data_IF_387724845701
#
_entry.id   IF_387724845701
#
_cell.length_a   1.000
_cell.length_b   1.000
_cell.length_c   1.000
_cell.angle_alpha   90.00
_cell.angle_beta   90.00
_cell.angle_gamma   90.00
#
_symmetry.space_group_name_H-M   'P 1'
#
loop_
_entity.id
_entity.type
_entity.pdbx_description
1 polymer ?
#
# COMPACT_ATOMS: atom_id res chain seq x y z
N UNK A 1 50.79 20.36 25.46
CA UNK A 1 49.91 19.05 25.02
C UNK A 1 48.43 19.22 25.21
N UNK A 2 47.97 20.67 24.50
CA UNK A 2 46.71 20.90 24.39
C UNK A 2 45.68 20.41 22.80
N UNK A 3 46.86 20.45 21.57
CA UNK A 3 46.57 20.56 20.63
C UNK A 3 45.70 19.13 19.52
N UNK A 4 46.13 18.06 20.86
CA UNK A 4 45.97 16.35 20.25
C UNK A 4 44.61 16.18 20.69
N UNK A 5 43.29 16.44 21.76
CA UNK A 5 42.56 16.22 22.51
C UNK A 5 41.37 16.67 21.50
N UNK A 6 41.71 17.91 20.99
CA UNK A 6 40.44 18.85 20.10
C UNK A 6 40.61 17.99 18.86
N UNK A 7 41.84 17.97 18.38
CA UNK A 7 41.58 16.88 17.10
C UNK A 7 40.77 15.59 16.47
N UNK A 8 41.25 14.89 18.09
CA UNK A 8 40.43 13.36 17.77
C UNK A 8 39.18 13.85 18.21
N UNK A 9 38.39 14.75 19.12
CA UNK A 9 36.95 14.68 18.69
C UNK A 9 36.27 15.68 17.51
N UNK A 10 37.31 16.51 17.12
CA UNK A 10 36.67 17.05 15.74
C UNK A 10 36.67 15.86 14.23
N UNK A 11 37.56 15.20 14.67
CA UNK A 11 37.69 13.45 13.84
C UNK A 11 36.09 13.09 13.84
N UNK A 12 35.98 12.47 15.44
CA UNK A 12 34.86 11.26 15.98
C UNK A 12 33.74 12.21 15.40
N UNK A 13 33.37 13.45 15.49
CA UNK A 13 32.30 14.03 15.36
C UNK A 13 31.73 14.32 13.55
N UNK A 14 32.82 13.93 13.23
CA UNK A 14 33.17 14.62 11.07
C UNK A 14 32.01 12.62 10.93
N UNK A 15 33.18 11.76 11.54
CA UNK A 15 32.89 10.59 11.53
C UNK A 15 31.74 10.16 11.91
N UNK A 16 31.20 10.42 12.96
CA UNK A 16 29.54 10.09 13.28
C UNK A 16 28.92 10.56 12.79
N UNK A 17 28.54 12.25 11.69
CA UNK A 17 27.51 12.72 11.14
C UNK A 17 27.87 12.34 9.76
N UNK A 18 28.81 11.62 9.18
CA UNK A 18 29.38 10.94 7.68
C UNK A 18 28.39 9.65 7.95
N UNK A 19 28.50 9.15 8.74
CA UNK A 19 27.73 7.91 9.18
C UNK A 19 26.57 8.43 9.27
N UNK A 20 25.77 9.32 10.16
CA UNK A 20 24.14 9.13 9.88
C UNK A 20 23.93 10.05 8.89
N UNK A 21 24.33 10.48 8.18
CA UNK A 21 24.10 11.35 6.75
C UNK A 21 24.01 9.93 5.76
N UNK A 22 24.88 8.81 5.70
CA UNK A 22 24.94 7.90 5.21
C UNK A 22 23.67 6.68 5.21
N UNK A 23 23.34 7.09 6.22
CA UNK A 23 22.07 5.91 7.13
C UNK A 23 20.93 6.53 6.62
N UNK A 24 20.69 7.65 6.92
CA UNK A 24 19.54 8.71 6.38
C UNK A 24 19.35 8.47 4.96
N UNK A 25 20.43 8.58 4.07
CA UNK A 25 20.16 8.39 2.66
C UNK A 25 20.15 7.16 2.45
N UNK A 26 20.46 5.38 2.62
CA UNK A 26 20.08 4.65 2.16
C UNK A 26 18.37 4.28 3.06
N UNK A 27 18.25 4.89 3.79
CA UNK A 27 16.96 4.46 4.23
C UNK A 27 15.80 5.09 3.48
N UNK A 28 16.11 6.34 2.87
CA UNK A 28 15.39 7.26 2.17
C UNK A 28 15.33 6.25 0.63
N UNK A 29 16.45 5.94 0.32
CA UNK A 29 16.81 5.14 -1.38
C UNK A 29 16.14 3.57 -0.88
N UNK A 30 15.81 3.11 0.10
CA UNK A 30 14.84 1.78 0.37
C UNK A 30 13.16 2.58 0.44
N UNK A 31 13.06 2.87 0.65
CA UNK A 31 11.58 3.45 0.92
C UNK A 31 11.58 4.39 -0.47
N UNK A 32 11.91 4.82 -1.15
CA UNK A 32 11.42 5.04 -2.48
C UNK A 32 11.73 3.57 -3.45
N UNK A 33 12.24 2.84 -2.99
CA UNK A 33 12.36 1.42 -4.15
C UNK A 33 11.23 1.12 -3.57
N UNK A 34 10.60 0.85 -2.15
CA UNK A 34 9.47 0.43 -1.80
C UNK A 34 8.35 1.17 -2.51
N UNK A 35 8.41 1.89 -2.49
CA UNK A 35 7.25 3.04 -3.22
C UNK A 35 6.96 2.67 -4.71
N UNK A 36 8.05 2.74 -5.50
CA UNK A 36 7.78 2.71 -6.60
C UNK A 36 7.51 0.84 -7.06
N UNK A 37 8.16 0.25 -6.37
CA UNK A 37 7.37 -1.32 -6.18
C UNK A 37 6.09 -1.37 -5.87
N UNK A 38 5.40 -1.15 -4.47
CA UNK A 38 4.14 -0.91 -4.75
C UNK A 38 3.12 -0.40 -5.40
N UNK A 39 3.61 0.68 -6.18
CA UNK A 39 2.85 1.46 -7.22
C UNK A 39 2.96 0.65 -8.57
N UNK A 40 4.05 -0.04 -8.71
CA UNK A 40 4.36 -1.05 -10.11
C UNK A 40 3.29 -2.09 -9.86
N UNK A 41 2.97 -2.36 -8.20
CA UNK A 41 2.06 -3.69 -8.50
C UNK A 41 0.63 -3.55 -8.15
N UNK A 42 0.19 -2.39 -8.01
CA UNK A 42 -0.97 -2.04 -8.25
C UNK A 42 -1.55 -1.56 -9.16
N UNK A 43 -0.45 -0.99 -10.58
CA UNK A 43 -0.66 -0.78 -11.69
C UNK A 43 -0.96 -2.11 -12.35
N UNK A 44 -0.05 -3.16 -11.80
CA UNK A 44 -0.85 -4.18 -12.46
C UNK A 44 -1.69 -5.31 -12.44
N UNK A 45 -2.44 -4.38 -10.95
CA UNK A 45 -3.41 -5.45 -10.79
C UNK A 45 -4.44 -4.77 -11.13
N UNK A 46 -4.85 -2.99 -11.45
CA UNK A 46 -5.44 -2.65 -12.34
C UNK A 46 -5.20 -3.13 -13.98
N UNK A 47 -4.20 -3.55 -14.24
CA UNK A 47 -3.92 -3.92 -15.67
C UNK A 47 -4.48 -5.37 -15.88
N UNK A 48 -4.89 -5.93 -15.14
CA UNK A 48 -5.34 -7.35 -14.61
C UNK A 48 -6.63 -7.00 -14.89
N UNK A 49 -7.55 -6.23 -13.57
CA UNK A 49 -8.87 -6.15 -13.80
C UNK A 49 -9.37 -5.02 -15.33
N UNK A 50 -8.64 -4.50 -15.45
CA UNK A 50 -9.01 -4.20 -17.49
C UNK A 50 -8.89 -4.99 -18.41
N UNK A 51 -8.18 -6.36 -17.81
CA UNK A 51 -8.16 -7.20 -19.35
C UNK A 51 -9.30 -7.88 -18.95
N UNK A 52 -9.39 -8.18 -18.55
CA UNK A 52 -11.35 -8.88 -17.20
C UNK A 52 -12.08 -7.99 -17.88
N UNK A 53 -12.58 -6.57 -17.46
CA UNK A 53 -13.28 -5.54 -17.67
C UNK A 53 -13.80 -5.77 -19.34
N UNK A 54 -12.68 -5.76 -20.07
CA UNK A 54 -12.33 -5.88 -21.79
C UNK A 54 -13.15 -7.20 -22.11
N UNK A 55 -13.18 -8.09 -21.38
CA UNK A 55 -14.23 -9.31 -21.73
C UNK A 55 -15.61 -9.19 -21.74
N UNK A 56 -16.06 -8.48 -20.69
CA UNK A 56 -17.25 -8.05 -20.36
C UNK A 56 -17.83 -6.67 -21.57
N UNK A 57 -16.91 -6.04 -21.73
CA UNK A 57 -17.21 -4.85 -23.08
C UNK A 57 -17.26 -5.79 -24.78
N UNK A 58 -16.65 -6.48 -24.52
CA UNK A 58 -16.63 -7.36 -25.96
C UNK A 58 -18.10 -8.82 -25.70
N UNK A 59 -18.77 -8.29 -24.36
CA UNK A 59 -20.10 -9.36 -24.58
C UNK A 59 -20.15 -10.64 -24.09
N UNK A 60 -17.94 -11.34 -23.93
CA UNK A 60 -18.06 -12.63 -23.18
C UNK A 60 -19.08 -12.91 -21.67
N UNK A 61 -18.87 -12.01 -21.11
CA UNK A 61 -19.37 -12.28 -19.61
C UNK A 61 -20.10 -10.94 -19.10
N UNK A 62 -20.74 -11.33 -18.36
CA UNK A 62 -21.99 -9.78 -17.40
C UNK A 62 -20.18 -9.27 -16.35
N UNK A 63 -20.86 -7.83 -16.43
CA UNK A 63 -20.59 -7.22 -15.42
C UNK A 63 -19.76 -7.62 -13.83
N UNK A 64 -20.89 -8.70 -13.39
CA UNK A 64 -21.08 -9.09 -12.33
C UNK A 64 -20.25 -10.60 -12.48
N UNK A 65 -19.80 -10.99 -13.43
CA UNK A 65 -19.05 -12.31 -13.46
C UNK A 65 -17.46 -11.48 -13.63
N UNK A 66 -17.13 -10.29 -14.56
CA UNK A 66 -16.36 -9.63 -14.40
C UNK A 66 -15.94 -9.50 -12.87
N UNK A 67 -16.49 -8.68 -11.98
CA UNK A 67 -15.90 -8.36 -10.74
C UNK A 67 -15.91 -9.22 -10.21
N UNK A 68 -16.71 -10.66 -10.05
CA UNK A 68 -16.24 -11.63 -9.36
C UNK A 68 -15.18 -12.52 -9.46
N UNK A 69 -14.65 -12.39 -11.08
CA UNK A 69 -13.44 -12.98 -11.28
C UNK A 69 -12.26 -12.00 -11.00
N UNK A 70 -12.56 -10.75 -10.86
CA UNK A 70 -11.55 -9.63 -10.55
C UNK A 70 -11.16 -9.43 -9.37
N UNK A 71 -12.68 -10.11 -8.57
CA UNK A 71 -12.14 -10.14 -6.88
C UNK A 71 -11.31 -11.33 -6.74
N UNK A 72 -11.78 -12.44 -6.96
CA UNK A 72 -11.26 -14.16 -6.64
C UNK A 72 -10.02 -13.84 -7.24
N UNK A 73 -9.36 -12.70 -8.19
CA UNK A 73 -7.83 -13.11 -8.85
C UNK A 73 -6.67 -12.19 -7.74
N UNK A 74 -7.98 -10.92 -7.52
CA UNK A 74 -7.09 -10.17 -7.03
C UNK A 74 -6.87 -10.48 -5.00
N UNK A 75 -8.13 -11.65 -4.66
CA UNK A 75 -7.74 -12.19 -3.53
C UNK A 75 -6.49 -13.45 -3.52
N UNK A 76 -6.06 -14.10 -4.58
CA UNK A 76 -4.74 -15.10 -4.40
C UNK A 76 -3.72 -14.22 -4.88
N UNK A 77 -3.50 -12.67 -5.58
CA UNK A 77 -2.61 -12.27 -6.09
C UNK A 77 -1.45 -11.73 -5.37
N UNK A 78 -0.65 -12.51 -4.95
CA UNK A 78 0.79 -11.98 -4.37
C UNK A 78 1.58 -11.87 -5.04
N UNK A 79 3.00 -10.83 -4.44
CA UNK A 79 4.24 -10.63 -5.14
C UNK A 79 5.45 -10.48 -4.02
N UNK A 80 6.81 -10.99 -4.16
CA UNK A 80 7.49 -10.70 -3.02
C UNK A 80 7.36 -11.70 -1.98
N UNK A 81 7.61 -12.15 -0.98
CA UNK A 81 7.34 -12.73 0.34
C UNK A 81 6.05 -12.37 0.91
N UNK A 82 5.42 -11.30 1.82
CA UNK A 82 4.56 -10.66 2.14
C UNK A 82 3.67 -10.06 1.42
N UNK A 83 3.98 -9.53 0.08
CA UNK A 83 2.98 -8.86 -0.41
C UNK A 83 1.65 -9.30 -1.07
N UNK A 84 0.56 -8.61 -0.63
CA UNK A 84 -0.42 -8.71 -0.77
C UNK A 84 -1.82 -7.81 -1.34
N UNK A 85 -2.85 -7.67 -2.29
CA UNK A 85 -4.01 -6.83 -2.48
C UNK A 85 -5.41 -7.08 -1.53
N UNK A 86 -5.67 -5.44 -1.64
CA UNK A 86 -7.08 -5.54 -1.20
C UNK A 86 -7.61 -4.33 -2.04
N UNK A 87 -9.20 -4.31 -2.08
CA UNK A 87 -10.00 -3.86 -2.71
C UNK A 87 -11.13 -3.35 -2.05
N UNK A 88 -11.60 -2.02 -1.76
CA UNK A 88 -12.48 -1.10 -1.81
C UNK A 88 -13.60 -0.58 -2.57
N UNK A 89 -14.43 -0.44 -2.02
CA UNK A 89 -15.77 0.16 -3.29
C UNK A 89 -15.45 1.94 -2.71
N UNK A 90 -15.90 2.80 -4.03
CA UNK A 90 -15.82 4.09 -3.67
C UNK A 90 -16.68 4.49 -2.34
N UNK A 91 -17.60 3.71 -2.12
CA UNK A 91 -18.73 4.15 -0.94
C UNK A 91 -17.99 3.48 0.24
N UNK A 92 -16.77 2.48 0.52
CA UNK A 92 -15.98 1.81 1.38
C UNK A 92 -16.47 0.20 2.03
N UNK A 93 -17.07 0.11 0.56
CA UNK A 93 -17.13 -1.38 0.79
C UNK A 93 -16.37 -2.52 0.90
N UNK A 94 -15.56 -3.08 1.51
CA UNK A 94 -14.30 -4.09 1.57
C UNK A 94 -15.04 -5.10 0.10
N UNK A 95 -14.31 -4.90 -0.58
CA UNK A 95 -14.31 -5.93 -1.66
C UNK A 95 -13.35 -7.69 -1.63
N UNK A 96 -12.25 -7.34 -1.13
CA UNK A 96 -11.30 -8.17 -1.08
C UNK A 96 -10.24 -7.77 -0.02
N UNK A 97 -10.12 -8.63 1.08
CA UNK A 97 -8.88 -8.52 1.88
C UNK A 97 -8.24 -9.87 2.40
N UNK A 98 -6.83 -9.77 1.89
CA UNK A 98 -6.49 -11.28 2.04
C UNK A 98 -6.14 -11.55 3.19
N UNK A 99 -6.76 -12.45 3.49
CA UNK A 99 -7.08 -13.51 5.07
C UNK A 99 -7.85 -12.93 5.61
N UNK A 100 -8.74 -11.87 5.79
CA UNK A 100 -9.55 -11.28 6.33
C UNK A 100 -11.26 -11.30 5.43
N UNK A 101 -11.58 -13.08 5.06
CA UNK A 101 -12.96 -12.67 4.25
C UNK A 101 -13.94 -12.68 5.33
N UNK A 102 -13.80 -12.82 6.30
CA UNK A 102 -15.16 -12.41 7.36
C UNK A 102 -15.01 -10.66 7.04
N UNK A 103 -14.41 -9.78 6.51
CA UNK A 103 -14.06 -8.15 6.53
C UNK A 103 -14.98 -8.08 4.76
N UNK A 104 -14.98 -8.89 4.08
CA UNK A 104 -15.68 -8.51 2.65
C UNK A 104 -16.86 -8.49 2.61
N UNK A 105 -17.95 -7.87 2.05
CA UNK A 105 -18.59 -7.46 2.19
C UNK A 105 -19.56 -6.00 2.88
N UNK A 106 -18.36 -5.87 4.15
CA UNK A 106 -18.50 -4.57 5.50
C UNK A 106 -18.16 -3.13 4.58
N UNK A 107 -19.08 -2.53 5.31
CA UNK A 107 -18.49 -1.10 5.11
C UNK A 107 -17.61 -0.99 5.88
N UNK A 108 -16.48 0.15 5.89
CA UNK A 108 -15.22 0.16 6.63
C UNK A 108 -15.01 1.85 6.59
N UNK A 109 -16.14 2.59 6.12
CA UNK A 109 -15.70 4.06 6.46
C UNK A 109 -15.10 4.91 7.67
N UNK A 110 -15.72 4.18 8.62
CA UNK A 110 -15.45 4.65 10.29
C UNK A 110 -14.51 3.51 11.08
N UNK A 111 -13.68 2.58 9.90
CA UNK A 111 -13.06 2.23 10.54
C UNK A 111 -11.90 2.98 11.21
N UNK A 112 -11.15 3.22 12.18
CA UNK A 112 -9.54 3.53 12.55
C UNK A 112 -8.26 3.35 12.96
N UNK A 113 -7.05 3.77 12.48
CA UNK A 113 -6.52 3.12 13.22
C UNK A 113 -6.21 3.09 14.50
N UNK A 114 -4.80 3.09 15.35
CA UNK A 114 -4.51 3.12 16.47
C UNK A 114 -4.74 4.33 17.31
N UNK A 115 -4.52 5.27 15.95
CA UNK A 115 -4.35 7.07 16.68
C UNK A 115 -5.28 7.31 16.01
N UNK A 116 -5.93 6.86 15.86
CA UNK A 116 -7.73 7.56 15.45
C UNK A 116 -8.04 7.97 13.89
N UNK A 117 -6.99 7.69 12.91
CA UNK A 117 -7.20 7.57 11.82
C UNK A 117 -8.14 7.33 11.19
N UNK A 118 -8.97 7.71 10.31
CA UNK A 118 -10.20 7.25 9.71
C UNK A 118 -9.38 6.74 8.10
N UNK A 119 -9.08 5.80 8.12
CA UNK A 119 -7.41 5.33 7.27
C UNK A 119 -7.91 5.12 5.52
N UNK A 120 -9.60 4.04 5.51
CA UNK A 120 -10.30 4.04 4.73
C UNK A 120 -10.88 5.00 4.00
N UNK A 121 -11.26 6.05 4.39
CA UNK A 121 -11.07 7.63 4.04
C UNK A 121 -10.10 8.38 3.28
N UNK A 122 -8.97 8.03 3.73
CA UNK A 122 -8.09 9.02 2.91
C UNK A 122 -7.39 7.77 1.92
N UNK A 123 -7.52 6.23 2.13
CA UNK A 123 -7.24 5.18 0.87
C UNK A 123 -8.14 5.83 -0.05
N UNK A 124 -9.41 6.25 0.15
CA UNK A 124 -10.27 6.31 -0.91
C UNK A 124 -10.12 7.70 -1.77
N UNK A 125 -9.67 8.67 -0.71
CA UNK A 125 -9.64 9.80 -1.52
C UNK A 125 -7.98 9.80 -2.60
N UNK A 126 -6.96 9.42 -1.99
CA UNK A 126 -6.13 9.21 -2.51
C UNK A 126 -6.12 8.16 -3.47
N UNK A 127 -6.92 7.19 -3.91
CA UNK A 127 -7.11 6.54 -5.02
C UNK A 127 -7.63 6.95 -5.89
N UNK A 128 -8.53 8.15 -5.69
CA UNK A 128 -9.55 8.83 -6.15
C UNK A 128 -8.63 10.04 -7.14
N UNK A 129 -7.50 10.48 -6.71
CA UNK A 129 -6.58 11.60 -7.37
C UNK A 129 -5.84 10.80 -8.73
N UNK A 130 -5.90 11.72 -9.78
CA UNK A 130 -5.60 10.97 -11.50
C UNK A 130 -3.93 10.31 -11.00
N UNK A 131 -3.74 9.09 -11.13
CA UNK A 131 -2.72 8.28 -10.95
C UNK A 131 -2.34 7.73 -9.75
N UNK A 132 -3.57 8.14 -8.57
CA UNK A 132 -3.39 7.08 -7.42
C UNK A 132 -3.01 7.93 -6.23
N UNK A 133 -2.52 7.41 -5.28
CA UNK A 133 -1.94 8.36 -4.08
C UNK A 133 -1.30 7.06 -2.83
N UNK A 134 -0.11 7.65 -2.23
CA UNK A 134 0.35 6.95 -1.06
C UNK A 134 -0.60 8.05 0.49
N UNK A 135 -0.81 6.76 0.73
CA UNK A 135 -1.30 6.97 2.74
C UNK A 135 -0.29 5.78 3.88
N UNK A 136 -0.16 6.55 4.70
CA UNK A 136 0.31 6.25 5.90
C UNK A 136 -0.75 5.96 7.35
N UNK A 137 -0.83 4.60 7.20
CA UNK A 137 -1.59 4.59 8.69
C UNK A 137 -0.85 3.05 9.46
N UNK A 138 -1.74 2.95 10.27
CA UNK A 138 -1.28 1.75 11.54
C UNK A 138 -2.13 0.54 10.89
N UNK A 139 -1.50 -0.76 10.84
CA UNK A 139 -2.61 -1.68 10.55
C UNK A 139 -1.51 -3.16 10.97
N UNK A 140 -3.02 -3.94 11.46
CA UNK A 140 -2.16 -5.13 11.89
C UNK A 140 -2.03 -6.64 10.68
N UNK A 141 -0.43 -6.39 10.67
CA UNK A 141 0.21 -7.54 9.89
C UNK A 141 -0.77 -8.61 9.97
N UNK A 142 -0.65 -9.91 9.33
CA UNK A 142 -1.56 -11.04 8.90
C UNK A 142 -0.62 -11.95 9.82
N UNK A 143 -1.48 -12.39 11.38
CA UNK A 143 -1.01 -13.56 12.29
C UNK A 143 -0.25 -12.59 12.99
N UNK A 144 -0.20 -11.41 12.91
CA UNK A 144 -0.16 -10.58 14.45
C UNK A 144 -0.96 -10.02 15.39
N UNK A 145 -0.65 -9.51 16.36
CA UNK A 145 -1.84 -8.71 17.27
C UNK A 145 -1.43 -7.30 17.31
N UNK A 146 -0.45 -6.70 16.98
CA UNK A 146 -0.04 -4.99 17.05
C UNK A 146 0.31 -4.66 15.52
N UNK A 147 -0.58 -3.59 15.65
CA UNK A 147 -0.26 -2.97 14.71
C UNK A 147 1.08 -2.42 13.88
N UNK A 148 1.24 -2.13 13.12
CA UNK A 148 2.70 -1.72 12.75
C UNK A 148 2.31 -0.48 11.65
N UNK A 149 2.89 0.79 11.27
CA UNK A 149 3.02 1.53 10.82
C UNK A 149 3.33 0.89 8.96
N UNK A 150 2.19 1.28 8.05
CA UNK A 150 1.92 0.83 6.70
C UNK A 150 2.04 1.96 5.75
N UNK A 151 2.56 1.84 4.51
CA UNK A 151 2.87 2.59 4.09
C UNK A 151 2.03 1.91 2.34
N UNK A 152 1.32 2.83 2.08
CA UNK A 152 0.34 1.91 0.77
C UNK A 152 0.18 2.55 -0.27
N UNK A 153 -0.07 2.44 -1.63
CA UNK A 153 -0.20 3.14 -2.64
C UNK A 153 -1.84 2.41 -3.19
N UNK A 154 -2.38 3.40 -3.47
CA UNK A 154 -3.84 2.87 -3.96
C UNK A 154 -4.05 3.68 -5.36
N UNK A 155 -5.12 2.85 -6.27
CA UNK A 155 -5.51 3.44 -7.42
C UNK A 155 -7.04 3.09 -7.84
N UNK A 156 -7.72 4.07 -8.11
CA UNK A 156 -9.06 3.70 -8.43
C UNK A 156 -9.56 3.23 -9.70
N UNK A 157 -10.04 2.19 -9.98
CA UNK A 157 -10.21 1.43 -11.31
C UNK A 157 -11.98 1.79 -11.54
N UNK A 158 -12.10 2.64 -11.95
CA UNK A 158 -13.56 3.41 -12.28
C UNK A 158 -14.29 2.26 -12.76
N UNK A 159 -13.98 1.25 -14.12
CA UNK A 159 -15.05 0.43 -14.46
C UNK A 159 -15.61 -0.33 -13.42
N UNK A 160 -14.92 -0.71 -12.73
CA UNK A 160 -15.82 -1.57 -11.21
C UNK A 160 -16.11 -0.41 -9.96
N UNK A 161 -15.58 0.66 -9.71
CA UNK A 161 -15.67 1.30 -8.76
C UNK A 161 -15.18 0.89 -7.53
N UNK A 162 -14.04 0.45 -7.73
CA UNK A 162 -12.54 -0.21 -6.30
C UNK A 162 -11.45 0.66 -6.78
N UNK A 163 -11.22 0.84 -5.59
CA UNK A 163 -9.80 1.39 -5.06
C UNK A 163 -9.03 0.29 -4.54
N UNK A 164 -7.95 -0.28 -5.32
CA UNK A 164 -7.33 -1.13 -5.65
C UNK A 164 -6.13 -0.64 -4.33
N UNK A 165 -5.62 -1.60 -3.80
CA UNK A 165 -4.40 -1.08 -3.15
C UNK A 165 -3.27 -2.39 -2.48
N UNK A 166 -2.23 -1.82 -2.80
CA UNK A 166 -0.76 -2.78 -1.54
C UNK A 166 -0.05 -1.95 -0.65
N UNK A 167 0.78 -2.50 -0.13
CA UNK A 167 1.91 -1.87 1.04
C UNK A 167 2.77 -2.58 1.58
N UNK A 168 3.35 -1.88 2.27
CA UNK A 168 4.51 -2.51 2.92
C UNK A 168 4.63 -1.89 4.11
N UNK A 169 4.90 -2.52 4.97
CA UNK A 169 5.19 -2.05 7.00
C UNK A 169 6.78 -1.62 6.89
N UNK A 170 6.94 -0.70 7.68
CA UNK A 170 8.36 -0.26 8.01
C UNK A 170 8.37 -0.06 9.70
#
# INVERSE_FOLDING_TARGET
MKNGLTRVFTIFFFLVLSFSLNFAQVEELENSSQDMLIKSEVETAVSMLRAIFVKHEAGEMSLEEAKKLGADLLRELKYGEDGYFWADTEEGVNVVLYGRKDVEGKNRLEAKDEHGTFFIKELLAAGAKDGGGYVEYWFTKKGKSIAEAKRSYVLLFKPFGWVVGTGYYR
#
